data_IF_285951003743
#
_entry.id   IF_285951003743
#
_cell.length_a   1.000
_cell.length_b   1.000
_cell.length_c   1.000
_cell.angle_alpha   90.00
_cell.angle_beta   90.00
_cell.angle_gamma   90.00
#
_symmetry.space_group_name_H-M   'P 1'
#
loop_
_entity.id
_entity.type
_entity.pdbx_description
1 polymer ?
#
# COMPACT_ATOMS: atom_id res chain seq x y z
N UNK A 1 -5.55 2.00 11.83
CA UNK A 1 -6.15 1.62 10.70
C UNK A 1 -5.53 2.10 8.86
N UNK A 2 -4.63 1.40 8.39
CA UNK A 2 -4.21 1.81 7.26
C UNK A 2 -4.87 1.88 6.37
N UNK A 3 -4.81 3.01 5.41
CA UNK A 3 -5.72 2.70 3.90
C UNK A 3 -5.46 1.98 2.88
N UNK A 4 -6.86 1.45 2.69
CA UNK A 4 -7.48 0.36 1.86
C UNK A 4 -7.95 1.25 0.69
N UNK A 5 -7.30 1.65 -0.09
CA UNK A 5 -8.31 2.70 -1.68
C UNK A 5 -9.52 1.90 -2.04
N UNK A 6 -10.61 1.95 -1.78
CA UNK A 6 -11.50 1.46 -2.15
C UNK A 6 -11.92 1.13 -3.69
N UNK A 7 -11.99 2.55 -3.81
CA UNK A 7 -11.94 2.96 -5.01
C UNK A 7 -10.48 3.48 -6.35
N UNK A 8 -10.88 3.92 -7.75
CA UNK A 8 -9.77 4.62 -8.38
C UNK A 8 -9.56 5.76 -8.09
N UNK A 9 -10.72 6.43 -7.66
CA UNK A 9 -10.57 8.02 -6.89
C UNK A 9 -9.67 7.86 -5.75
N UNK A 10 -10.11 6.70 -5.26
CA UNK A 10 -9.29 7.27 -3.40
C UNK A 10 -7.74 7.00 -4.12
N UNK A 11 -7.13 6.04 -4.65
CA UNK A 11 -6.22 5.88 -5.33
C UNK A 11 -5.30 7.14 -6.09
N UNK A 12 -5.82 7.65 -6.34
CA UNK A 12 -5.54 8.98 -7.47
C UNK A 12 -5.70 10.25 -6.09
N UNK A 13 -6.64 9.99 -5.25
CA UNK A 13 -6.20 11.28 -4.06
C UNK A 13 -4.83 10.62 -3.68
N UNK A 14 -5.18 9.53 -3.14
CA UNK A 14 -3.64 8.98 -1.91
C UNK A 14 -2.52 9.45 -2.84
N UNK A 15 -2.26 9.09 -4.22
CA UNK A 15 -0.78 9.74 -4.97
C UNK A 15 -1.01 11.24 -5.63
N UNK A 16 -1.98 12.25 -5.47
CA UNK A 16 -2.14 13.46 -5.34
C UNK A 16 -1.77 13.85 -3.75
N UNK A 17 -2.10 13.28 -2.72
CA UNK A 17 -1.05 13.67 -1.72
C UNK A 17 0.04 13.64 -1.22
N UNK A 18 0.43 12.23 -2.02
CA UNK A 18 1.88 11.60 -1.53
C UNK A 18 2.95 11.86 -2.58
N UNK A 19 2.54 12.41 -3.36
CA UNK A 19 3.45 12.52 -5.10
C UNK A 19 5.06 13.22 -4.52
N UNK A 20 5.17 13.35 -2.95
CA UNK A 20 6.62 13.99 -3.06
C UNK A 20 7.51 13.03 -1.95
N UNK A 21 6.91 12.28 -1.58
CA UNK A 21 7.62 10.99 -0.49
C UNK A 21 7.18 9.38 -0.45
N UNK A 22 7.44 8.50 0.02
CA UNK A 22 6.91 7.45 -0.08
C UNK A 22 6.10 7.05 1.61
N UNK A 23 4.84 6.46 1.39
CA UNK A 23 4.20 6.52 2.58
C UNK A 23 3.94 5.11 2.71
N UNK A 24 3.85 4.32 3.62
CA UNK A 24 3.13 2.78 3.93
C UNK A 24 1.50 2.76 3.90
N UNK A 25 1.59 2.17 3.22
CA UNK A 25 -0.74 2.21 3.23
C UNK A 25 -0.87 0.35 4.01
N UNK A 26 -2.07 -0.04 3.70
CA UNK A 26 -2.46 -1.25 4.57
C UNK A 26 -2.18 -2.18 3.65
N UNK A 27 -1.52 -2.57 2.66
CA UNK A 27 -0.99 -3.31 1.58
C UNK A 27 0.06 -4.25 2.15
N UNK A 28 -0.06 -5.74 2.56
CA UNK A 28 0.64 -7.01 2.93
C UNK A 28 0.85 -8.02 1.99
N UNK A 29 2.24 -8.51 1.91
CA UNK A 29 1.98 -9.91 1.20
C UNK A 29 1.99 -10.98 1.91
N UNK A 30 1.27 -11.80 1.80
CA UNK A 30 0.60 -13.07 2.45
C UNK A 30 1.28 -14.33 1.75
N UNK A 31 2.78 -14.77 2.62
CA UNK A 31 3.30 -15.92 1.88
C UNK A 31 2.67 -17.26 1.86
N UNK A 32 1.87 -17.73 3.04
CA UNK A 32 0.53 -18.28 2.70
C UNK A 32 -0.05 -18.67 1.26
N UNK A 33 -0.01 -17.46 0.22
CA UNK A 33 -1.50 -17.55 -0.49
C UNK A 33 -0.28 -16.98 -1.59
N UNK A 34 1.36 -16.77 -1.46
CA UNK A 34 1.91 -15.66 -2.03
C UNK A 34 1.00 -14.91 -2.97
N UNK A 35 0.53 -14.40 -2.06
CA UNK A 35 -0.79 -13.38 -3.51
C UNK A 35 -0.40 -11.87 -1.88
N UNK A 36 -0.78 -10.37 -2.41
CA UNK A 36 -1.03 -9.30 -2.03
C UNK A 36 -2.32 -8.87 -1.00
N UNK A 37 -2.29 -9.12 -0.27
CA UNK A 37 -3.74 -8.75 0.52
C UNK A 37 -3.67 -7.11 1.34
N UNK A 38 -4.68 -6.92 1.36
CA UNK A 38 -5.14 -5.51 2.49
C UNK A 38 -5.44 -5.76 3.91
N UNK A 39 -5.22 -5.11 4.18
CA UNK A 39 -5.05 -5.53 6.09
C UNK A 39 -6.42 -5.75 6.90
N UNK A 40 -7.42 -5.38 5.95
CA UNK A 40 -9.09 -5.70 6.10
C UNK A 40 -9.09 -7.18 5.64
N UNK A 41 -7.77 -8.07 4.92
CA UNK A 41 -8.03 -9.33 4.46
C UNK A 41 -8.69 -9.34 3.08
N UNK A 42 -8.80 -8.16 2.42
CA UNK A 42 -9.57 -7.57 1.10
C UNK A 42 -8.63 -8.08 -0.04
N UNK A 43 -8.80 -8.83 -1.02
CA UNK A 43 -8.06 -9.16 -2.49
C UNK A 43 -7.42 -8.35 -2.82
N UNK A 44 -6.01 -8.06 -3.17
CA UNK A 44 -5.59 -6.59 -3.95
C UNK A 44 -5.78 -6.67 -5.21
N UNK A 45 -5.97 -6.28 -6.40
CA UNK A 45 -6.22 -6.73 -7.73
C UNK A 45 -5.42 -5.46 -8.70
N UNK A 46 -4.23 -5.02 -7.87
CA UNK A 46 -3.29 -4.00 -8.23
C UNK A 46 -1.76 -4.98 -9.13
N UNK A 47 -1.02 -4.15 -9.28
CA UNK A 47 0.31 -5.00 -9.68
C UNK A 47 1.42 -3.68 -8.64
N UNK A 48 1.93 -4.93 -7.74
CA UNK A 48 3.22 -4.39 -6.87
C UNK A 48 4.24 -4.12 -7.69
N UNK A 49 5.30 -3.43 -8.14
CA UNK A 49 6.39 -3.11 -8.68
C UNK A 49 7.65 -3.67 -7.39
N UNK A 50 8.73 -3.77 -8.29
CA UNK A 50 10.03 -4.15 -7.19
C UNK A 50 9.74 -4.87 -6.35
N UNK A 51 9.00 -5.85 -5.98
CA UNK A 51 8.73 -7.20 -5.66
C UNK A 51 10.01 -8.08 -5.21
N UNK A 52 10.37 -8.18 -3.97
CA UNK A 52 11.64 -9.32 -3.37
C UNK A 52 10.67 -10.32 -2.29
N UNK A 53 11.14 -11.22 -2.10
CA UNK A 53 10.97 -12.25 -1.20
C UNK A 53 10.83 -11.64 0.11
N UNK A 54 11.81 -11.24 0.49
CA UNK A 54 11.77 -10.24 1.66
C UNK A 54 11.05 -9.24 1.70
N UNK A 55 10.09 -8.43 1.27
CA UNK A 55 9.95 -7.06 0.86
C UNK A 55 8.17 -7.61 0.89
N UNK A 56 7.69 -7.02 2.80
CA UNK A 56 6.36 -7.93 2.96
C UNK A 56 5.32 -6.88 3.30
N UNK A 57 5.96 -5.47 2.81
CA UNK A 57 5.14 -4.32 3.06
C UNK A 57 4.85 -3.64 2.00
N UNK A 58 3.83 -2.88 1.46
CA UNK A 58 4.13 -1.76 0.41
C UNK A 58 3.70 -0.49 0.51
N UNK A 59 4.61 0.79 -0.68
CA UNK A 59 4.48 1.72 -0.14
C UNK A 59 4.11 2.56 -1.65
N UNK A 60 3.47 3.72 -1.48
CA UNK A 60 2.64 4.81 -2.42
C UNK A 60 3.44 6.50 -2.59
N UNK A 61 3.59 6.63 -3.63
CA UNK A 61 3.75 7.91 -3.41
C UNK A 61 4.57 8.86 -4.34
N UNK A 62 6.30 8.40 -4.18
CA UNK A 62 6.81 8.83 -5.38
C UNK A 62 6.68 8.54 -6.68
N UNK A 63 5.94 7.16 -6.65
CA UNK A 63 5.37 6.35 -8.16
C UNK A 63 3.96 6.66 -8.10
N UNK A 64 3.57 6.55 -9.25
CA UNK A 64 2.18 6.28 -9.34
C UNK A 64 1.56 5.00 -8.97
N UNK A 65 2.77 3.58 -8.79
CA UNK A 65 2.43 2.28 -8.81
C UNK A 65 2.73 2.01 -6.93
N UNK A 66 2.37 0.97 -6.98
CA UNK A 66 2.85 0.56 -5.69
C UNK A 66 3.90 0.01 -5.50
N UNK A 67 4.72 0.37 -5.02
CA UNK A 67 6.02 -0.32 -4.45
C UNK A 67 6.58 -1.49 -3.52
N UNK A 68 7.05 -2.48 -3.78
CA UNK A 68 7.16 -3.46 -2.40
C UNK A 68 8.48 -2.86 -1.55
N UNK A 69 8.70 -2.91 -0.67
CA UNK A 69 9.34 -2.49 0.45
C UNK A 69 9.72 -3.65 1.75
N UNK A 70 10.59 -3.03 2.27
CA UNK A 70 10.76 -4.08 4.08
C UNK A 70 10.23 -3.10 4.66
N UNK A 71 9.29 -4.10 5.54
CA UNK A 71 8.95 -3.46 6.65
C UNK A 71 9.44 -2.80 7.85
N UNK A 72 10.86 -3.13 8.34
CA UNK A 72 11.94 -2.59 8.63
C UNK A 72 12.06 -1.16 8.92
N UNK A 73 12.01 -0.39 7.59
CA UNK A 73 12.44 0.95 7.07
C UNK A 73 11.28 1.93 7.75
N UNK A 74 11.81 2.90 7.94
CA UNK A 74 11.01 4.14 8.97
C UNK A 74 10.36 4.97 7.93
N UNK A 75 9.42 4.56 7.19
CA UNK A 75 8.32 5.76 6.15
C UNK A 75 7.34 5.96 6.87
N UNK A 76 6.98 7.40 6.27
CA UNK A 76 5.64 7.89 6.97
C UNK A 76 4.48 6.82 6.26
N UNK A 77 3.07 6.90 7.49
CA UNK A 77 2.13 5.79 7.22
C UNK A 77 0.85 6.46 6.75
N UNK A 78 -0.23 5.95 6.01
CA UNK A 78 -1.10 6.65 5.65
C UNK A 78 -2.44 6.08 6.28
N UNK A 79 -2.92 6.62 7.21
CA UNK A 79 -4.54 5.91 7.99
C UNK A 79 -5.40 6.44 7.41
N UNK A 80 -6.51 5.16 6.92
CA UNK A 80 -8.01 5.62 6.77
C UNK A 80 -8.36 5.01 7.83
N UNK A 81 -9.92 6.31 8.15
CA UNK A 81 -11.19 5.76 9.10
C UNK A 81 -12.26 6.43 8.30
N UNK A 82 -13.20 5.46 8.43
CA UNK A 82 -14.64 6.23 8.18
C UNK A 82 -15.03 7.69 8.48
N UNK A 83 -15.73 8.62 7.70
CA UNK A 83 -15.66 9.98 8.21
C UNK A 83 -17.12 9.94 8.85
N UNK A 84 -17.16 10.43 9.61
CA UNK A 84 -18.77 9.52 10.80
C UNK A 84 -19.64 10.57 10.60
#
# INVERSE_FOLDING_TARGET
MASCPRGATEQKFLQNITSAEKYFIGLIYQHAEKRWRWINNSAFNGNVTNWNQNFNCATIGLTKTFDAALCDTSYRSICEKNAK
#
